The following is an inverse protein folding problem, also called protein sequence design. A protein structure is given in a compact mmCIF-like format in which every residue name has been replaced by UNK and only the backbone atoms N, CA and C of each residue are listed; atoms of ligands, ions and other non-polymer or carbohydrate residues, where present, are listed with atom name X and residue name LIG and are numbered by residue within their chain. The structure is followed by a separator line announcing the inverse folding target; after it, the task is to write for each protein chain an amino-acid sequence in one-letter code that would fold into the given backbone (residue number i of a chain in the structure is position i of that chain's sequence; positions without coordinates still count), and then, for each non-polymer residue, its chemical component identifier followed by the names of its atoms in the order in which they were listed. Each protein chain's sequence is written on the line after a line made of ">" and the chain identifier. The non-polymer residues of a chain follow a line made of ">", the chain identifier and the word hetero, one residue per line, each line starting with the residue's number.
data_IF_817536885326
#
_entry.id   IF_817536885326
#
_cell.length_a   1.000
_cell.length_b   1.000
_cell.length_c   1.000
_cell.angle_alpha   90.00
_cell.angle_beta   90.00
_cell.angle_gamma   90.00
#
_symmetry.space_group_name_H-M   'P 1'
#
loop_
_entity.id
_entity.type
_entity.pdbx_description
1 polymer ?
#
# COMPACT_ATOMS: atom_id res chain seq x y z
N UNK A 1 -9.21 -18.19 12.28
CA UNK A 1 -9.12 -18.39 13.26
C UNK A 1 -8.03 -18.32 13.68
N UNK A 2 -7.03 -16.75 13.74
CA UNK A 2 -5.74 -16.59 14.07
C UNK A 2 -5.68 -15.95 15.78
N UNK A 3 -5.49 -16.68 16.47
CA UNK A 3 -5.01 -16.88 17.52
C UNK A 3 -3.75 -15.66 17.83
N UNK A 4 -3.50 -14.83 17.61
CA UNK A 4 -2.26 -14.26 17.58
C UNK A 4 -1.60 -14.26 19.04
N UNK A 5 -0.97 -15.28 19.25
CA UNK A 5 -0.11 -15.21 20.56
C UNK A 5 0.11 -14.13 21.06
N UNK A 6 0.26 -13.71 22.40
CA UNK A 6 0.55 -12.33 22.82
C UNK A 6 1.89 -11.97 22.62
N UNK A 7 1.56 -10.50 22.08
CA UNK A 7 2.98 -9.93 22.16
C UNK A 7 2.38 -8.58 21.47
N UNK A 8 2.52 -7.45 22.97
CA UNK A 8 2.47 -6.12 22.61
C UNK A 8 3.10 -6.10 21.03
N UNK A 9 2.17 -5.69 19.96
CA UNK A 9 2.43 -5.39 18.86
C UNK A 9 2.90 -3.86 19.05
N UNK A 10 3.96 -3.38 18.63
CA UNK A 10 4.53 -1.95 19.26
C UNK A 10 3.65 -0.90 18.57
N UNK A 11 3.24 0.34 18.83
CA UNK A 11 2.45 0.85 18.32
C UNK A 11 2.61 1.50 17.22
N UNK A 12 4.21 1.64 16.70
CA UNK A 12 4.66 1.73 15.29
C UNK A 12 4.04 0.60 14.45
N UNK A 13 4.39 -0.95 14.92
CA UNK A 13 4.06 -1.59 13.38
C UNK A 13 2.60 -1.91 13.23
N UNK A 14 1.89 -1.56 14.13
CA UNK A 14 0.52 -1.72 14.29
C UNK A 14 0.18 -0.64 13.19
N UNK A 15 0.61 0.97 13.30
CA UNK A 15 0.33 1.86 12.18
C UNK A 15 0.78 1.67 11.02
N UNK A 16 2.09 1.04 10.74
CA UNK A 16 2.66 0.43 9.38
C UNK A 16 2.62 -0.25 8.83
N UNK A 17 0.88 -1.09 9.06
CA UNK A 17 1.21 -2.38 8.41
C UNK A 17 -0.06 -1.77 7.22
N UNK A 18 -0.80 -0.49 7.21
CA UNK A 18 -1.68 0.38 5.97
C UNK A 18 0.06 0.62 4.61
N UNK A 19 0.96 1.00 5.45
CA UNK A 19 2.05 1.17 4.59
C UNK A 19 2.69 0.18 3.51
N UNK A 20 2.64 -1.22 4.50
CA UNK A 20 3.14 -2.20 4.27
C UNK A 20 1.93 -2.72 3.10
N UNK A 21 0.67 -2.50 2.93
CA UNK A 21 -0.46 -2.77 1.88
C UNK A 21 -0.26 -2.20 0.37
N UNK A 22 0.24 -0.59 0.60
CA UNK A 22 0.10 0.26 0.00
C UNK A 22 1.68 0.10 -0.87
N UNK A 23 2.55 -0.43 -0.39
CA UNK A 23 3.93 -1.04 -1.03
C UNK A 23 3.23 -2.26 -1.86
N UNK A 24 2.60 -3.30 -1.68
CA UNK A 24 2.70 -4.28 -2.73
C UNK A 24 1.65 -4.20 -3.39
N UNK A 25 0.53 -2.92 -2.97
CA UNK A 25 -0.41 -2.35 -4.46
C UNK A 25 0.42 -1.90 -5.17
N UNK A 26 1.12 -0.87 -4.76
CA UNK A 26 2.66 -0.66 -5.91
C UNK A 26 3.40 -1.43 -6.66
N UNK A 27 3.69 -2.00 -6.19
CA UNK A 27 4.47 -3.25 -6.32
C UNK A 27 3.76 -4.08 -8.04
N UNK A 28 2.51 -4.57 -7.28
CA UNK A 28 2.02 -5.48 -7.90
C UNK A 28 1.03 -4.97 -9.41
N UNK A 29 1.09 -3.34 -9.38
CA UNK A 29 0.59 -2.52 -10.78
C UNK A 29 2.01 -2.15 -11.63
N UNK A 30 2.70 -2.28 -10.88
CA UNK A 30 4.18 -2.27 -12.05
C UNK A 30 4.13 -3.61 -12.86
N UNK A 31 3.81 -4.62 -12.05
CA UNK A 31 3.56 -6.03 -12.80
C UNK A 31 3.09 -5.86 -13.68
N UNK A 32 1.33 -5.38 -13.55
CA UNK A 32 0.43 -5.53 -14.37
C UNK A 32 0.96 -4.24 -15.57
N UNK A 33 1.50 -3.13 -15.00
CA UNK A 33 2.38 -2.73 -16.46
C UNK A 33 3.38 -3.77 -17.45
N UNK A 34 4.07 -3.97 -16.63
CA UNK A 34 4.89 -4.89 -17.33
C UNK A 34 4.23 -5.85 -18.21
N UNK A 35 3.07 -6.21 -17.94
CA UNK A 35 2.62 -7.42 -18.35
C UNK A 35 1.71 -7.07 -19.95
N UNK A 36 1.41 -5.80 -19.17
CA UNK A 36 0.20 -5.26 -20.61
C UNK A 36 1.03 -4.59 -21.65
N UNK A 37 2.63 -4.32 -21.37
CA UNK A 37 3.51 -3.91 -22.29
C UNK A 37 4.16 -4.91 -23.24
N UNK A 38 4.50 -6.54 -22.60
CA UNK A 38 4.16 -7.58 -23.12
C UNK A 38 3.46 -7.39 -24.37
N UNK A 39 2.05 -7.74 -24.04
CA UNK A 39 0.85 -7.96 -24.26
C UNK A 39 0.79 -7.12 -26.02
N UNK A 40 1.39 -5.88 -25.37
CA UNK A 40 1.16 -4.86 -26.86
C UNK A 40 2.65 -5.17 -28.12
N UNK A 41 3.27 -6.00 -27.42
CA UNK A 41 4.76 -6.39 -28.07
C UNK A 41 4.23 -7.62 -28.90
N UNK A 42 3.41 -8.81 -28.07
CA UNK A 42 2.93 -9.67 -29.17
C UNK A 42 1.81 -9.26 -29.93
N UNK A 43 1.32 -7.72 -29.84
CA UNK A 43 0.23 -7.50 -30.97
C UNK A 43 1.03 -7.23 -32.23
N UNK A 44 2.48 -6.29 -31.19
CA UNK A 44 2.39 -5.78 -32.64
C UNK A 44 3.34 -6.44 -33.75
N UNK A 45 3.54 -8.04 -33.45
CA UNK A 45 4.12 -9.36 -34.13
C UNK A 45 3.12 -9.86 -35.14
N UNK A 46 1.93 -9.35 -34.93
CA UNK A 46 0.50 -10.06 -35.87
C UNK A 46 0.76 -9.21 -36.91
N UNK A 47 1.26 -8.79 -37.67
CA UNK A 47 1.08 -8.56 -38.90
C UNK A 47 1.22 -9.48 -40.21
N UNK A 48 -0.02 -9.60 -40.57
CA UNK A 48 0.02 -10.09 -42.06
C UNK A 48 -0.27 -11.53 -42.24
N UNK A 49 -0.73 -12.30 -41.74
CA UNK A 49 -1.36 -13.62 -42.06
C UNK A 49 -2.48 -14.07 -40.88
N UNK A 50 -3.97 -14.73 -41.46
CA UNK A 50 -4.59 -15.73 -40.49
C UNK A 50 -3.88 -17.06 -40.59
N UNK A 51 -3.69 -17.18 -39.80
CA UNK A 51 -3.51 -18.40 -39.20
C UNK A 51 -4.42 -18.72 -37.92
N UNK A 52 -5.22 -19.51 -38.33
CA UNK A 52 -6.04 -20.68 -36.60
C UNK A 52 -5.29 -21.12 -36.32
N UNK A 53 -4.68 -21.15 -34.97
CA UNK A 53 -3.78 -21.72 -34.65
C UNK A 53 -1.94 -21.39 -34.15
N UNK A 54 -1.66 -20.04 -34.48
CA UNK A 54 -0.31 -19.26 -33.81
C UNK A 54 -0.01 -19.47 -32.21
N UNK A 55 1.02 -20.10 -32.01
CA UNK A 55 0.97 -19.93 -30.63
C UNK A 55 1.10 -18.79 -30.11
N UNK A 56 1.44 -17.49 -31.02
CA UNK A 56 1.20 -16.13 -30.04
C UNK A 56 -0.18 -16.02 -29.56
N UNK A 57 -1.51 -16.39 -30.54
CA UNK A 57 -3.09 -15.96 -29.81
C UNK A 57 -2.86 -16.78 -28.12
N UNK A 58 -2.41 -18.42 -27.92
CA UNK A 58 -2.39 -18.71 -26.71
C UNK A 58 -1.50 -17.68 -25.72
N UNK A 59 -0.04 -17.60 -26.23
CA UNK A 59 0.66 -16.92 -25.51
C UNK A 59 0.02 -15.47 -25.25
N UNK A 60 -0.74 -14.76 -25.88
CA UNK A 60 -1.65 -13.54 -25.73
C UNK A 60 -2.75 -13.89 -24.67
N UNK A 61 -3.76 -14.62 -24.60
CA UNK A 61 -4.42 -15.34 -23.74
C UNK A 61 -4.11 -15.88 -22.20
N UNK A 62 -2.92 -16.15 -22.60
CA UNK A 62 -1.90 -16.68 -21.05
C UNK A 62 -1.77 -14.90 -19.99
N UNK A 63 -1.19 -14.38 -21.55
CA UNK A 63 -1.11 -13.16 -20.55
C UNK A 63 -2.37 -12.18 -20.20
N UNK A 64 -3.43 -11.95 -20.95
CA UNK A 64 -4.37 -11.49 -20.56
C UNK A 64 -5.07 -12.07 -19.51
N UNK A 65 -5.28 -13.73 -18.90
CA UNK A 65 -5.21 -13.93 -18.30
C UNK A 65 -4.97 -13.12 -16.48
N UNK A 66 -3.15 -13.58 -16.98
CA UNK A 66 -2.74 -13.32 -15.45
C UNK A 66 -2.52 -11.57 -15.53
N UNK A 67 -2.94 -10.42 -16.44
CA UNK A 67 -3.82 -9.57 -16.08
C UNK A 67 -4.97 -9.15 -15.42
N UNK A 68 -5.93 -10.05 -15.61
CA UNK A 68 -6.99 -10.06 -15.00
C UNK A 68 -6.77 -10.59 -13.86
N UNK A 69 -6.23 -11.80 -13.49
CA UNK A 69 -5.96 -12.33 -11.84
C UNK A 69 -4.63 -11.59 -11.31
N UNK A 70 -4.12 -10.84 -11.79
CA UNK A 70 -3.13 -9.70 -10.65
C UNK A 70 -4.45 -8.37 -10.59
N UNK A 71 -5.75 -8.02 -11.42
CA UNK A 71 -6.16 -6.58 -11.05
C UNK A 71 -6.95 -7.53 -9.67
N UNK A 72 -7.46 -8.54 -9.80
CA UNK A 72 -8.33 -9.23 -8.81
C UNK A 72 -7.70 -9.47 -7.66
N UNK A 73 -6.25 -9.66 -7.83
CA UNK A 73 -5.39 -9.46 -6.46
C UNK A 73 -5.16 -8.37 -5.78
N UNK A 74 -5.29 -7.32 -6.73
CA UNK A 74 -5.12 -5.51 -6.56
C UNK A 74 -6.04 -4.64 -6.04
N UNK A 75 -7.12 -5.24 -6.50
CA UNK A 75 -8.60 -4.97 -5.75
C UNK A 75 -8.95 -5.75 -4.49
N UNK A 76 -8.64 -6.65 -3.91
CA UNK A 76 -8.88 -7.33 -2.56
C UNK A 76 -8.26 -6.39 -1.76
N UNK A 77 -6.89 -6.30 -2.36
CA UNK A 77 -5.50 -5.72 -1.39
C UNK A 77 -5.88 -4.07 -1.28
N UNK A 78 -6.97 -3.64 -2.10
CA UNK A 78 -6.93 -2.37 -1.88
C UNK A 78 -8.15 -2.22 -0.97
N UNK A 79 -9.32 -3.02 -1.23
CA UNK A 79 -10.04 -3.61 0.40
C UNK A 79 -9.93 -2.96 1.59
N UNK A 80 -8.92 -4.15 1.71
CA UNK A 80 -8.19 -4.56 3.07
C UNK A 80 -6.95 -3.17 3.38
N UNK A 81 -7.07 -2.44 2.72
CA UNK A 81 -6.38 -1.03 2.68
C UNK A 81 -7.17 0.16 2.78
N UNK A 82 -8.54 0.29 2.43
CA UNK A 82 -9.54 1.18 2.91
C UNK A 82 -10.27 0.49 4.48
N UNK A 83 -10.16 -1.03 4.80
CA UNK A 83 -10.78 -1.04 5.80
C UNK A 83 -9.39 -0.80 6.76
N UNK A 84 -8.47 -1.41 6.81
CA UNK A 84 -7.26 -1.08 7.61
C UNK A 84 -6.98 0.79 7.77
N UNK A 85 -7.23 1.65 7.10
CA UNK A 85 -7.09 2.96 7.09
C UNK A 85 -8.42 3.67 7.79
N UNK A 86 -9.76 3.20 7.60
CA UNK A 86 -10.84 3.26 8.49
C UNK A 86 -10.21 3.09 10.08
N UNK A 87 -9.99 1.84 10.05
CA UNK A 87 -9.63 1.26 11.87
C UNK A 87 -8.11 2.04 12.27
N UNK A 88 -7.17 2.53 11.76
CA UNK A 88 -6.11 3.35 12.33
C UNK A 88 -6.75 4.62 12.16
N UNK A 89 -7.68 5.21 11.33
CA UNK A 89 -7.95 6.51 12.07
C UNK A 89 -8.86 6.80 12.95
N UNK A 90 -9.82 5.69 13.43
CA UNK A 90 -10.44 5.49 15.18
C UNK A 90 -9.35 5.66 15.93
N UNK A 91 -8.55 4.59 15.70
CA UNK A 91 -7.58 5.24 16.91
C UNK A 91 -6.67 6.39 16.72
N UNK A 92 -6.00 6.85 15.82
CA UNK A 92 -5.90 8.14 15.90
C UNK A 92 -6.46 9.10 16.52
N UNK A 93 -7.50 9.50 15.80
CA UNK A 93 -9.02 10.22 16.57
C UNK A 93 -9.13 10.19 17.91
N UNK A 94 -8.81 8.94 18.62
CA UNK A 94 -8.56 8.89 20.05
C UNK A 94 -7.45 9.62 21.02
N UNK A 95 -6.27 10.10 19.91
CA UNK A 95 -5.45 10.81 20.88
C UNK A 95 -5.72 12.28 20.92
N UNK A 96 -5.64 12.65 22.52
CA UNK A 96 -5.52 13.87 22.99
C UNK A 96 -5.68 15.20 22.20
N UNK A 97 -4.79 15.52 21.78
CA UNK A 97 -4.17 16.30 21.54
C UNK A 97 -3.91 16.04 19.39
N UNK A 98 -4.65 17.83 19.03
CA UNK A 98 -4.66 17.99 17.38
C UNK A 98 -4.05 17.53 16.71
N UNK A 99 -2.77 17.85 17.47
CA UNK A 99 -1.33 17.97 16.25
C UNK A 99 -0.88 16.92 16.22
N UNK A 100 -0.87 16.31 17.85
CA UNK A 100 -0.54 14.48 17.85
C UNK A 100 -1.03 13.69 16.39
N UNK A 101 -2.68 13.69 16.56
CA UNK A 101 -3.56 13.25 15.31
C UNK A 101 -3.10 13.76 13.81
N UNK A 102 -2.68 15.08 13.27
CA UNK A 102 -2.26 15.66 12.31
C UNK A 102 -1.03 14.77 11.84
N UNK A 103 -0.12 14.79 12.59
CA UNK A 103 1.24 14.60 12.99
C UNK A 103 0.91 12.45 12.14
N UNK A 104 0.06 11.98 12.91
CA UNK A 104 -0.04 10.96 12.73
C UNK A 104 -0.95 10.51 11.28
N UNK A 105 -1.62 11.17 11.31
CA UNK A 105 -2.78 10.86 9.98
C UNK A 105 -1.40 11.00 8.83
N UNK A 106 -0.42 12.16 8.83
CA UNK A 106 0.37 12.90 7.28
C UNK A 106 0.93 11.43 7.42
N UNK A 107 1.32 10.69 8.52
CA UNK A 107 2.99 10.02 8.68
C UNK A 107 2.19 8.70 8.19
N UNK A 108 0.76 8.01 9.09
CA UNK A 108 0.61 7.11 8.78
C UNK A 108 -0.74 6.49 7.57
N UNK A 109 -1.34 7.66 7.27
CA UNK A 109 -2.56 7.53 6.52
C UNK A 109 -1.91 8.09 5.09
N UNK A 110 -1.52 9.05 5.19
CA UNK A 110 -0.96 9.75 3.88
C UNK A 110 0.61 9.33 3.43
N UNK A 111 1.09 8.51 4.34
CA UNK A 111 2.45 8.37 4.07
C UNK A 111 3.52 9.24 3.83
N UNK A 112 3.75 10.19 4.36
CA UNK A 112 4.49 11.22 4.13
C UNK A 112 5.83 10.60 4.55
N UNK A 113 6.90 11.69 4.01
CA UNK A 113 8.31 11.45 5.10
C UNK A 113 8.61 12.41 6.08
N UNK A 114 9.28 11.90 6.93
CA UNK A 114 9.23 12.86 8.17
C UNK A 114 9.54 14.55 7.83
N UNK A 115 10.46 15.01 6.28
CA UNK A 115 10.75 15.94 5.78
C UNK A 115 9.24 16.68 5.68
N UNK A 116 8.46 15.63 4.71
CA UNK A 116 7.74 16.38 3.96
C UNK A 116 6.49 16.89 5.24
N UNK A 117 6.46 16.19 6.12
CA UNK A 117 5.31 16.41 7.27
C UNK A 117 6.38 17.75 8.22
N UNK A 118 7.38 18.08 8.26
CA UNK A 118 8.36 18.98 8.91
C UNK A 118 7.64 19.93 8.16
N UNK A 119 7.56 19.91 7.06
CA UNK A 119 7.41 21.26 6.11
C UNK A 119 5.67 21.48 5.88
N UNK A 120 4.81 20.57 6.14
CA UNK A 120 3.52 20.83 5.86
C UNK A 120 2.76 21.14 7.15
N UNK A 121 3.58 21.01 8.58
CA UNK A 121 3.38 21.33 10.10
C UNK A 121 4.39 22.68 10.53
N UNK A 122 4.88 23.11 9.71
CA UNK A 122 5.85 24.00 10.19
C UNK A 122 7.14 23.88 11.09
N UNK A 123 7.18 22.72 11.66
CA UNK A 123 7.99 22.09 12.90
C UNK A 123 9.55 21.90 12.49
N UNK A 124 10.76 21.70 13.37
CA UNK A 124 12.14 21.35 12.76
C UNK A 124 11.99 20.59 12.55
N UNK A 125 12.55 19.36 11.98
CA UNK A 125 13.38 17.61 11.52
C UNK A 125 13.64 17.23 13.72
N UNK A 126 14.39 18.37 13.97
CA UNK A 126 14.68 17.14 15.48
C UNK A 126 13.25 17.42 16.49
N UNK A 127 12.35 18.46 16.42
CA UNK A 127 11.35 18.34 17.31
C UNK A 127 10.36 17.24 16.81
N UNK A 128 9.94 17.17 15.48
CA UNK A 128 9.17 15.67 15.25
C UNK A 128 10.17 14.54 15.39
N UNK A 129 11.11 14.29 15.95
CA UNK A 129 11.75 13.20 16.18
C UNK A 129 11.83 13.07 17.67
N UNK A 130 11.69 13.89 18.19
CA UNK A 130 11.37 14.12 19.99
C UNK A 130 10.16 13.62 19.82
N UNK A 131 8.97 14.69 19.64
CA UNK A 131 7.58 13.98 19.68
C UNK A 131 7.30 12.47 19.26
N UNK A 132 7.99 12.08 18.06
CA UNK A 132 7.90 10.74 17.39
C UNK A 132 8.51 9.61 18.32
N UNK A 133 9.52 9.89 19.31
CA UNK A 133 9.75 8.73 20.31
C UNK A 133 9.41 8.68 21.50
N UNK A 134 8.34 10.05 22.14
CA UNK A 134 7.24 9.54 22.75
C UNK A 134 6.29 8.65 22.67
N UNK A 135 5.71 8.80 21.12
CA UNK A 135 4.98 7.65 20.78
C UNK A 135 5.42 6.21 20.33
N UNK A 136 6.65 6.33 20.40
CA UNK A 136 7.36 4.44 20.40
C UNK A 136 7.31 4.38 21.58
N UNK A 137 6.72 4.48 23.18
CA UNK A 137 7.00 3.68 24.26
C UNK A 137 6.07 3.76 24.73
N UNK A 138 4.84 4.16 23.95
CA UNK A 138 3.74 3.56 24.99
C UNK A 138 2.38 2.22 24.25
N UNK A 139 2.48 1.38 25.09
CA UNK A 139 1.74 0.48 25.08
C UNK A 139 0.65 0.88 24.12
N UNK A 140 -0.42 0.29 23.26
CA UNK A 140 -1.63 0.30 22.62
C UNK A 140 -2.32 -0.46 23.69
N UNK A 141 -3.33 0.14 24.54
CA UNK A 141 -4.73 -0.96 25.18
C UNK A 141 -5.40 -1.04 24.34
N UNK A 142 -5.40 -1.78 23.62
CA UNK A 142 -7.00 -2.00 22.87
C UNK A 142 -7.98 -2.33 23.65
#
# INVERSE_FOLDING_TARGET
>A
MNRIMGGEMAAKEYLSQAYRIDQRINAKLEQVIALRGLASKVTGTLSDMPRADSPNVCRMEDIILKIVDSENEINAEIDRLIDLKRELRTVISAVDQPEHQTLLELRYLCFKTWEQIAVAMAYSIPMLCQQSACWRSRPFSV
#
